data_IF_309951984298
#
_entry.id   IF_309951984298
#
_cell.length_a   1.000
_cell.length_b   1.000
_cell.length_c   1.000
_cell.angle_alpha   90.00
_cell.angle_beta   90.00
_cell.angle_gamma   90.00
#
_symmetry.space_group_name_H-M   'P 1'
#
loop_
_entity.id
_entity.type
_entity.pdbx_description
1 polymer ?
#
# COMPACT_ATOMS: atom_id res chain seq x y z
N UNK A 1 6.59 -24.63 0.93
CA UNK A 1 6.23 -22.99 1.14
C UNK A 1 4.44 -23.15 1.35
N UNK A 2 3.72 -23.57 0.25
CA UNK A 2 1.93 -23.46 0.95
C UNK A 2 1.71 -24.24 1.65
N UNK A 3 2.30 -25.49 1.83
CA UNK A 3 1.96 -25.99 3.15
C UNK A 3 2.70 -25.41 4.54
N UNK A 4 2.86 -24.74 4.77
CA UNK A 4 3.87 -23.85 5.50
C UNK A 4 2.67 -22.35 6.35
N UNK A 5 2.74 -22.03 5.00
CA UNK A 5 2.20 -20.31 4.48
C UNK A 5 0.35 -20.42 4.75
N UNK A 6 -0.04 -21.59 3.63
CA UNK A 6 -1.21 -21.54 3.85
C UNK A 6 -2.15 -21.01 2.55
N UNK A 7 -0.86 -20.03 1.78
CA UNK A 7 -1.70 -19.65 0.79
C UNK A 7 -0.33 -18.77 -0.26
N UNK A 8 -0.43 -18.53 -1.18
CA UNK A 8 0.28 -17.71 -2.29
C UNK A 8 0.14 -16.50 -1.28
N UNK A 9 -0.92 -15.86 -0.70
CA UNK A 9 -0.69 -14.59 -0.58
C UNK A 9 -0.11 -14.18 1.33
N UNK A 10 0.30 -15.51 1.54
CA UNK A 10 0.83 -15.41 2.71
C UNK A 10 2.11 -15.73 2.68
N UNK A 11 2.75 -16.33 1.78
CA UNK A 11 4.28 -16.48 1.19
C UNK A 11 4.71 -15.17 0.76
N UNK A 12 3.39 -14.18 -0.42
CA UNK A 12 4.02 -13.66 -0.71
C UNK A 12 4.20 -11.84 0.00
N UNK A 13 3.84 -12.20 1.13
CA UNK A 13 3.64 -10.72 2.28
C UNK A 13 4.55 -11.54 3.21
N UNK A 14 5.20 -12.27 2.90
CA UNK A 14 6.25 -13.14 4.47
C UNK A 14 7.47 -12.07 3.90
N UNK A 15 7.86 -11.92 5.36
CA UNK A 15 9.67 -11.77 5.37
C UNK A 15 10.83 -12.36 4.25
N UNK A 16 11.62 -12.37 3.90
CA UNK A 16 13.05 -12.91 3.71
C UNK A 16 13.54 -14.43 4.38
N UNK A 17 13.07 -13.83 5.79
CA UNK A 17 13.89 -14.74 6.77
C UNK A 17 12.59 -14.97 7.03
N UNK A 18 11.23 -15.01 7.17
CA UNK A 18 10.42 -16.57 7.49
C UNK A 18 10.35 -17.44 6.27
N UNK A 19 10.68 -16.83 5.26
CA UNK A 19 10.49 -17.55 3.97
C UNK A 19 11.66 -18.37 4.13
N UNK A 20 12.89 -17.97 4.47
CA UNK A 20 14.26 -18.87 4.12
C UNK A 20 14.24 -20.05 5.69
N UNK A 21 13.30 -19.72 6.80
CA UNK A 21 13.20 -20.73 7.63
C UNK A 21 12.18 -21.54 7.29
N UNK A 22 11.00 -21.49 6.60
CA UNK A 22 10.25 -22.42 6.36
C UNK A 22 10.70 -23.20 5.64
N UNK A 23 11.57 -22.39 4.29
CA UNK A 23 12.20 -23.71 3.92
C UNK A 23 13.66 -24.23 4.39
N UNK A 24 14.01 -24.01 5.14
CA UNK A 24 15.41 -24.92 5.71
C UNK A 24 14.39 -26.05 6.48
N UNK A 25 13.20 -25.36 7.13
CA UNK A 25 12.24 -26.78 7.83
C UNK A 25 11.78 -27.86 6.46
N UNK A 26 11.56 -27.66 5.64
CA UNK A 26 11.21 -28.54 4.20
C UNK A 26 12.29 -29.11 3.86
N UNK A 27 13.61 -28.60 3.88
CA UNK A 27 14.85 -28.86 3.36
C UNK A 27 15.07 -30.10 3.87
N UNK A 28 15.28 -30.21 5.49
CA UNK A 28 15.60 -30.93 6.59
C UNK A 28 15.21 -32.24 6.15
N UNK A 29 15.01 -32.86 5.02
CA UNK A 29 15.08 -34.49 5.08
C UNK A 29 15.41 -34.60 3.89
N UNK A 30 16.27 -35.01 3.02
CA UNK A 30 17.07 -36.03 1.86
C UNK A 30 17.35 -35.00 0.64
N UNK A 31 17.77 -33.66 0.43
CA UNK A 31 18.57 -33.14 -0.76
C UNK A 31 19.96 -32.65 -0.13
N UNK A 32 21.21 -33.65 -0.07
CA UNK A 32 22.55 -32.99 -0.23
C UNK A 32 22.50 -31.75 -1.09
N UNK A 33 22.07 -31.80 -2.04
CA UNK A 33 22.62 -31.02 -2.92
C UNK A 33 21.77 -29.34 -2.85
N UNK A 34 21.07 -29.14 -1.68
CA UNK A 34 19.75 -28.09 -1.82
C UNK A 34 20.60 -27.09 -0.63
N UNK A 35 21.94 -27.14 -0.06
CA UNK A 35 22.40 -26.54 0.82
C UNK A 35 22.74 -25.39 1.17
N UNK A 36 22.76 -25.12 -0.22
CA UNK A 36 23.22 -23.06 -0.38
C UNK A 36 21.77 -22.46 -1.64
N UNK A 37 21.13 -23.22 -1.82
CA UNK A 37 19.91 -22.88 -2.45
C UNK A 37 18.62 -22.52 -1.54
N UNK A 38 18.64 -22.33 -0.60
CA UNK A 38 17.23 -21.99 0.22
C UNK A 38 17.49 -20.23 0.72
N UNK A 39 18.93 -20.15 0.31
CA UNK A 39 18.54 -18.56 0.80
C UNK A 39 17.90 -17.54 -0.20
N UNK A 40 18.96 -18.54 -1.43
CA UNK A 40 18.29 -17.77 -2.70
C UNK A 40 16.86 -17.89 -2.98
N UNK A 41 16.03 -18.63 -2.57
CA UNK A 41 14.55 -18.47 -3.03
C UNK A 41 13.65 -17.48 -1.60
N UNK A 42 14.12 -17.69 -0.85
CA UNK A 42 13.49 -16.36 -0.38
C UNK A 42 13.62 -14.93 -0.53
N UNK A 43 14.84 -14.58 -1.00
CA UNK A 43 15.61 -13.49 -1.36
C UNK A 43 14.99 -13.41 -2.88
N UNK A 44 14.56 -14.13 -3.68
CA UNK A 44 14.44 -13.93 -5.10
C UNK A 44 12.27 -13.59 -4.99
N UNK A 45 11.92 -14.15 -3.85
CA UNK A 45 10.70 -14.00 -4.06
C UNK A 45 10.29 -12.21 -3.28
N UNK A 46 11.27 -11.99 -2.52
CA UNK A 46 11.30 -10.45 -2.03
C UNK A 46 11.85 -9.53 -3.28
N UNK A 47 12.83 -9.97 -4.22
CA UNK A 47 13.18 -9.26 -4.69
C UNK A 47 11.97 -9.24 -5.95
N UNK A 48 11.60 -10.28 -6.41
CA UNK A 48 10.38 -10.19 -7.90
C UNK A 48 9.10 -9.36 -7.01
N UNK A 49 9.11 -9.48 -6.01
CA UNK A 49 8.07 -8.09 -5.13
C UNK A 49 8.65 -7.20 -5.32
N UNK A 50 9.66 -6.93 -4.98
CA UNK A 50 9.99 -5.03 -5.08
C UNK A 50 9.90 -4.89 -6.82
N UNK A 51 10.26 -5.44 -7.81
CA UNK A 51 10.45 -5.28 -8.86
C UNK A 51 9.00 -5.16 -9.39
N UNK A 52 7.98 -5.99 -8.73
CA UNK A 52 6.99 -5.80 -9.60
C UNK A 52 5.99 -4.51 -9.00
N UNK A 53 6.53 -4.55 -7.51
CA UNK A 53 6.11 -2.83 -6.97
C UNK A 53 6.48 -1.35 -7.47
N UNK A 54 7.81 -1.53 -8.43
CA UNK A 54 8.58 -1.00 -8.83
C UNK A 54 8.02 -0.35 -10.42
N UNK A 55 7.91 -1.35 -10.94
CA UNK A 55 6.86 -1.61 -12.01
C UNK A 55 5.76 -0.90 -12.38
N UNK A 56 4.82 -1.26 -11.26
CA UNK A 56 3.59 -0.62 -10.80
C UNK A 56 3.57 0.64 -10.34
N UNK A 57 5.06 1.36 -10.07
CA UNK A 57 4.98 2.34 -9.58
C UNK A 57 4.92 3.24 -10.89
N UNK A 58 6.05 2.57 -11.76
CA UNK A 58 6.75 3.12 -12.68
C UNK A 58 5.54 3.70 -13.81
N UNK A 59 4.95 2.82 -13.97
CA UNK A 59 3.13 2.88 -14.51
C UNK A 59 2.22 4.20 -14.02
N UNK A 60 2.70 4.55 -12.95
CA UNK A 60 2.34 5.65 -12.76
C UNK A 60 2.53 7.17 -13.09
N UNK A 61 4.20 6.84 -13.51
CA UNK A 61 4.68 8.24 -13.91
C UNK A 61 4.78 8.91 -15.54
N UNK A 62 4.28 10.06 -15.41
CA UNK A 62 4.37 11.29 -16.81
C UNK A 62 2.77 10.99 -17.17
N UNK A 63 1.76 10.11 -16.56
CA UNK A 63 0.35 10.49 -16.88
C UNK A 63 -0.11 10.78 -16.06
N UNK A 64 -1.63 11.32 -15.84
CA UNK A 64 -2.25 11.88 -15.23
C UNK A 64 -3.21 11.23 -14.46
N UNK A 65 -3.25 10.88 -13.44
CA UNK A 65 -3.52 9.78 -12.09
C UNK A 65 -5.04 10.16 -12.09
N UNK A 66 -5.78 9.22 -12.48
CA UNK A 66 -7.10 9.35 -11.97
C UNK A 66 -7.28 7.57 -11.19
N UNK A 67 -8.11 8.18 -10.27
CA UNK A 67 -7.84 6.56 -9.24
C UNK A 67 -9.18 6.06 -9.90
N UNK A 68 -9.82 6.36 -10.89
CA UNK A 68 -10.97 5.35 -11.41
C UNK A 68 -10.36 4.20 -12.55
N UNK A 69 -8.65 4.38 -12.57
CA UNK A 69 -8.07 3.82 -13.76
C UNK A 69 -7.91 2.42 -13.18
N UNK A 70 -7.98 1.32 -13.69
CA UNK A 70 -7.65 -0.16 -13.46
C UNK A 70 -6.28 -0.12 -13.03
N UNK A 71 -5.33 0.61 -13.80
CA UNK A 71 -3.81 0.43 -13.12
C UNK A 71 -3.79 1.82 -11.86
N UNK A 72 -4.37 2.74 -11.54
CA UNK A 72 -3.85 3.20 -10.21
C UNK A 72 -4.70 1.73 -9.23
N UNK A 73 -6.02 1.66 -9.24
CA UNK A 73 -6.34 0.50 -8.52
C UNK A 73 -5.33 -0.43 -8.78
N UNK A 74 -5.05 -0.99 -9.40
CA UNK A 74 -3.88 -2.26 -9.48
C UNK A 74 -2.79 -2.12 -8.68
N UNK A 75 -2.41 -0.81 -8.83
CA UNK A 75 -1.19 -0.42 -8.13
C UNK A 75 -1.80 0.03 -6.54
N UNK A 76 -2.65 0.37 -5.89
CA UNK A 76 -2.87 0.25 -4.71
C UNK A 76 -3.09 -1.01 -3.70
N UNK A 77 -3.84 -1.72 -5.01
CA UNK A 77 -3.99 -3.09 -4.58
C UNK A 77 -2.79 -4.05 -4.23
N UNK A 78 -1.76 -3.87 -5.57
CA UNK A 78 -0.15 -4.21 -4.63
C UNK A 78 0.73 -3.73 -4.09
N UNK A 79 -0.07 -2.53 -3.92
CA UNK A 79 0.94 -1.80 -2.37
C UNK A 79 0.25 -2.53 -1.13
N UNK A 80 -1.46 -2.31 -0.29
CA UNK A 80 -2.01 -2.25 0.58
C UNK A 80 -2.62 -3.82 0.51
N UNK A 81 -3.16 -4.57 -0.32
CA UNK A 81 -4.14 -5.87 -0.49
C UNK A 81 -3.29 -6.83 0.33
N UNK A 82 -2.08 -6.93 0.54
CA UNK A 82 -1.43 -8.16 1.50
C UNK A 82 -0.82 -7.61 2.85
N UNK A 83 -1.31 -6.01 2.73
CA UNK A 83 -0.63 -5.91 4.47
C UNK A 83 -1.88 -7.02 5.42
N UNK A 84 -1.07 -7.40 6.43
CA UNK A 84 -1.39 -7.88 7.68
C UNK A 84 -1.55 -6.82 8.56
N UNK A 85 -1.18 -5.94 8.62
CA UNK A 85 -1.05 -4.64 9.37
C UNK A 85 -1.93 -3.33 8.76
N UNK A 86 -3.10 -2.53 9.35
CA UNK A 86 -3.17 -1.13 8.75
C UNK A 86 -2.17 -0.32 8.60
N UNK A 87 -2.06 0.33 7.60
CA UNK A 87 -0.91 0.67 6.94
C UNK A 87 -2.02 2.31 6.19
N UNK A 88 -1.52 3.24 5.82
CA UNK A 88 -2.19 4.34 5.48
C UNK A 88 -0.81 4.89 4.25
N UNK A 89 -0.64 4.91 3.28
CA UNK A 89 -0.53 5.80 1.88
C UNK A 89 -0.79 6.83 1.30
N UNK A 90 0.31 7.80 1.40
CA UNK A 90 -0.59 9.18 0.82
C UNK A 90 0.69 9.54 -0.42
N UNK A 91 -0.34 9.51 -1.65
CA UNK A 91 0.49 9.94 -2.65
C UNK A 91 0.26 11.20 -3.18
N UNK A 92 1.64 12.05 -3.90
CA UNK A 92 1.88 13.35 -4.24
C UNK A 92 1.61 13.42 -5.33
N UNK A 93 0.89 14.35 -5.90
CA UNK A 93 0.91 15.14 -7.50
C UNK A 93 0.81 16.56 -7.83
N UNK A 94 1.19 16.94 -8.91
CA UNK A 94 1.27 18.29 -9.22
C UNK A 94 -0.01 19.03 -9.38
N UNK A 95 -0.25 19.75 -9.93
CA UNK A 95 -1.71 20.81 -9.95
C UNK A 95 -2.31 19.89 -11.39
N UNK A 96 -1.64 19.16 -12.12
CA UNK A 96 -2.03 18.12 -13.50
C UNK A 96 -2.25 17.35 -12.91
N UNK A 97 -2.21 16.51 -12.01
CA UNK A 97 -2.30 15.13 -11.87
C UNK A 97 -1.09 14.01 -11.62
N UNK A 98 0.02 15.04 -12.45
CA UNK A 98 1.32 13.73 -12.47
C UNK A 98 1.54 13.56 -11.11
N UNK A 99 2.07 12.29 -11.14
CA UNK A 99 2.84 11.65 -10.23
C UNK A 99 4.32 11.80 -9.69
N UNK A 100 4.04 12.63 -8.15
CA UNK A 100 5.78 12.89 -7.58
C UNK A 100 6.23 11.88 -6.62
N UNK A 101 5.39 11.60 -5.81
CA UNK A 101 5.95 10.81 -4.54
C UNK A 101 4.74 10.10 -3.86
N UNK A 102 5.36 8.90 -2.97
CA UNK A 102 4.49 8.78 -2.18
C UNK A 102 5.24 8.39 -0.93
N UNK A 103 3.97 8.19 0.50
CA UNK A 103 4.61 7.81 1.39
C UNK A 103 4.07 6.94 1.94
N UNK A 104 4.47 6.17 3.30
CA UNK A 104 4.24 5.02 3.25
C UNK A 104 4.11 4.95 5.18
N UNK A 105 2.72 4.86 5.51
CA UNK A 105 3.07 4.64 7.50
C UNK A 105 1.99 3.65 7.65
N UNK A 106 2.88 2.79 8.92
CA UNK A 106 2.43 1.59 9.50
C UNK A 106 1.60 1.94 10.27
N UNK A 107 0.31 1.67 11.09
CA UNK A 107 0.08 2.38 12.42
C UNK A 107 0.80 1.70 13.50
N UNK A 108 0.97 0.17 13.34
CA UNK A 108 1.74 -0.49 14.33
C UNK A 108 0.43 -0.96 15.11
N UNK A 109 -0.59 -0.53 15.52
CA UNK A 109 -2.22 -0.46 15.97
C UNK A 109 -3.17 -1.01 14.88
N UNK A 110 -4.14 -2.10 15.74
CA UNK A 110 -4.94 -2.01 14.78
C UNK A 110 -6.22 -1.60 15.04
N UNK A 111 -7.17 -1.18 14.10
CA UNK A 111 -8.44 -0.62 14.12
C UNK A 111 -8.27 0.85 14.23
N UNK A 112 -7.41 1.49 13.92
CA UNK A 112 -7.47 3.34 13.85
C UNK A 112 -6.44 3.26 12.60
N UNK A 113 -6.90 4.15 11.67
CA UNK A 113 -5.81 4.94 10.66
C UNK A 113 -5.56 6.43 11.25
N UNK A 114 -4.49 6.68 11.20
CA UNK A 114 -4.11 8.04 12.05
C UNK A 114 -3.14 7.94 10.41
N UNK A 115 -3.62 9.54 9.59
CA UNK A 115 -2.97 10.13 8.77
C UNK A 115 -2.04 11.15 9.49
N UNK A 116 -0.75 11.19 9.16
CA UNK A 116 -0.19 11.97 10.28
C UNK A 116 0.17 13.79 9.00
N UNK A 117 -0.97 13.83 9.06
CA UNK A 117 -1.57 15.23 8.70
C UNK A 117 0.04 16.66 9.20
N UNK A 118 0.44 16.36 10.08
CA UNK A 118 1.69 17.75 9.96
C UNK A 118 2.60 16.93 9.22
N UNK A 119 3.14 15.67 9.47
CA UNK A 119 3.68 15.32 8.69
C UNK A 119 3.47 15.47 6.62
N UNK A 120 2.74 14.80 6.29
CA UNK A 120 1.69 14.95 5.18
C UNK A 120 2.07 16.60 4.34
N UNK A 121 1.68 17.70 5.41
CA UNK A 121 1.59 18.78 4.90
C UNK A 121 2.93 19.43 4.45
N UNK A 122 4.02 18.63 5.29
CA UNK A 122 5.32 19.32 5.23
C UNK A 122 5.74 18.98 3.96
N UNK A 123 5.02 17.68 3.99
CA UNK A 123 5.91 16.95 2.97
C UNK A 123 5.44 17.42 1.34
N UNK A 124 4.05 17.42 1.16
CA UNK A 124 3.50 18.20 -0.03
C UNK A 124 4.04 19.78 -0.06
N UNK A 125 4.44 20.69 0.81
CA UNK A 125 5.20 21.87 0.76
C UNK A 125 6.78 21.28 -0.03
N UNK A 126 6.85 20.17 0.70
CA UNK A 126 8.57 20.02 0.25
C UNK A 126 8.55 19.78 -0.89
N UNK A 127 7.59 18.83 -1.54
CA UNK A 127 7.54 18.44 -3.17
C UNK A 127 6.90 19.61 -3.78
N UNK A 128 6.32 20.53 -3.84
CA UNK A 128 5.11 21.70 -4.62
C UNK A 128 4.52 20.48 -4.96
N UNK A 129 3.51 19.89 -4.20
CA UNK A 129 2.55 18.89 -4.56
C UNK A 129 1.29 19.96 -4.63
N UNK A 130 0.53 20.16 -5.74
CA UNK A 130 -0.76 20.59 -5.19
C UNK A 130 -1.87 19.70 -4.85
N UNK A 131 -2.11 18.06 -5.24
CA UNK A 131 -2.47 17.03 -5.18
C UNK A 131 -2.42 16.06 -4.33
N UNK A 132 -3.20 15.55 -3.56
CA UNK A 132 -2.89 14.40 -2.53
C UNK A 132 -4.08 13.36 -3.00
N UNK A 133 -3.96 11.98 -2.77
CA UNK A 133 -4.83 11.20 -2.82
C UNK A 133 -4.29 9.95 -1.41
N UNK A 134 -5.37 10.06 -0.62
CA UNK A 134 -4.85 9.00 0.46
C UNK A 134 -5.41 7.34 -0.04
N UNK A 135 -4.80 6.30 0.57
CA UNK A 135 -4.97 5.35 0.86
C UNK A 135 -4.69 4.30 1.51
N UNK A 136 -5.69 3.55 2.55
CA UNK A 136 -5.27 2.44 3.76
C UNK A 136 -5.55 1.66 3.30
N UNK A 137 -5.06 0.19 3.89
CA UNK A 137 -6.03 -0.91 3.96
C UNK A 137 -6.95 -1.74 5.11
N UNK A 138 -7.87 -2.28 4.46
CA UNK A 138 -8.94 -2.85 5.92
C UNK A 138 -8.01 -4.51 5.95
N UNK A 139 -7.33 -4.87 6.93
CA UNK A 139 -7.31 -6.33 6.81
C UNK A 139 -8.12 -7.36 7.70
N UNK A 140 -9.35 -6.46 8.25
CA UNK A 140 -10.59 -7.59 8.30
C UNK A 140 -10.96 -8.09 6.83
N UNK A 141 -10.40 -7.85 5.59
CA UNK A 141 -11.06 -8.14 4.42
C UNK A 141 -12.55 -6.74 4.09
N UNK A 142 -13.14 -6.41 4.33
CA UNK A 142 -14.22 -5.38 4.30
C UNK A 142 -13.19 -3.62 4.01
N UNK A 143 -13.82 -3.21 2.28
CA UNK A 143 -13.33 -2.18 2.15
C UNK A 143 -14.69 -0.78 2.24
N UNK A 144 -15.41 -1.43 3.31
CA UNK A 144 -16.47 -0.03 3.60
C UNK A 144 -15.60 0.82 4.37
N UNK A 145 -15.47 1.94 4.27
CA UNK A 145 -15.55 3.26 5.08
C UNK A 145 -15.75 3.39 6.76
N UNK A 146 -15.41 3.10 7.49
CA UNK A 146 -15.95 3.32 8.66
C UNK A 146 -15.92 4.77 9.28
N UNK A 147 -16.71 5.45 10.51
CA UNK A 147 -16.96 6.21 10.66
C UNK A 147 -15.96 7.21 10.90
N UNK A 148 -14.67 6.48 11.80
CA UNK A 148 -13.34 6.83 11.80
C UNK A 148 -12.67 7.31 10.54
N UNK A 149 -12.65 6.31 9.59
CA UNK A 149 -12.02 6.84 8.46
C UNK A 149 -12.94 8.26 7.97
N UNK A 150 -14.30 8.38 7.60
CA UNK A 150 -14.96 9.63 7.25
C UNK A 150 -14.27 10.56 8.13
N UNK A 151 -14.01 10.73 9.44
CA UNK A 151 -13.66 11.95 10.23
C UNK A 151 -12.88 12.29 9.91
N UNK A 152 -11.28 11.06 9.79
CA UNK A 152 -10.12 11.18 9.25
C UNK A 152 -9.67 12.12 7.89
N UNK A 153 -10.93 11.79 7.07
CA UNK A 153 -10.55 12.01 5.82
C UNK A 153 -11.36 13.73 5.60
N UNK A 154 -12.39 13.81 6.02
CA UNK A 154 -13.12 15.18 6.60
C UNK A 154 -11.83 16.73 7.21
N UNK A 155 -11.42 15.49 8.60
CA UNK A 155 -10.51 16.83 8.99
C UNK A 155 -9.18 16.78 8.06
N UNK A 156 -8.61 16.04 7.40
CA UNK A 156 -7.39 16.17 6.51
C UNK A 156 -7.83 16.84 4.99
N UNK A 157 -8.85 16.87 4.24
CA UNK A 157 -9.30 17.90 3.98
C UNK A 157 -9.73 18.79 4.14
N UNK A 158 -10.08 19.39 5.38
CA UNK A 158 -10.00 21.15 5.89
C UNK A 158 -8.89 21.63 5.96
N UNK A 159 -7.89 21.01 6.28
CA UNK A 159 -6.23 21.05 6.10
C UNK A 159 -5.81 21.84 5.15
N UNK A 160 -6.07 20.26 4.40
CA UNK A 160 -5.29 20.52 3.03
C UNK A 160 -5.35 21.89 2.47
N UNK A 161 -6.94 21.80 2.01
CA UNK A 161 -7.71 22.91 1.50
C UNK A 161 -7.67 24.02 1.69
N UNK A 162 -7.39 24.32 2.87
CA UNK A 162 -6.63 25.64 3.77
C UNK A 162 -5.67 26.06 3.22
N UNK A 163 -4.81 24.95 2.71
CA UNK A 163 -3.03 25.57 2.11
C UNK A 163 -3.00 24.98 0.84
N UNK A 164 -4.33 25.36 0.01
CA UNK A 164 -4.48 25.58 -1.15
C UNK A 164 -3.80 23.65 -1.65
N UNK A 165 -3.72 22.90 -1.34
CA UNK A 165 -3.54 21.72 -1.22
C UNK A 165 -4.77 20.72 -2.19
N UNK A 166 -5.59 20.36 -2.82
CA UNK A 166 -6.60 19.20 -3.04
C UNK A 166 -6.16 18.07 -2.54
N UNK A 167 -7.51 17.68 -2.03
CA UNK A 167 -7.62 15.93 -1.60
C UNK A 167 -8.65 15.34 -2.17
N UNK A 168 -8.03 14.54 -3.73
CA UNK A 168 -8.97 14.25 -4.51
C UNK A 168 -9.36 13.12 -4.34
N UNK A 169 -9.06 11.86 -3.35
CA UNK A 169 -9.42 11.12 -3.00
C UNK A 169 -9.24 10.32 -1.94
N UNK A 170 -9.61 9.46 -1.10
CA UNK A 170 -9.56 8.51 0.19
C UNK A 170 -9.93 7.26 -0.28
N UNK A 171 -9.26 6.05 -0.88
CA UNK A 171 -9.33 4.39 -1.28
C UNK A 171 -8.95 4.01 0.00
N UNK A 172 -9.86 2.91 0.28
CA UNK A 172 -9.49 1.66 1.16
C UNK A 172 -9.69 0.68 0.16
N UNK A 173 -8.46 -0.24 0.44
CA UNK A 173 -8.31 -1.36 -0.21
C UNK A 173 -8.24 -2.78 1.13
N UNK A 174 -9.09 -3.59 0.20
CA UNK A 174 -9.23 -4.77 1.58
C UNK A 174 -9.22 -6.28 0.11
N UNK A 175 -7.91 -6.42 0.86
CA UNK A 175 -7.69 -7.77 -0.67
C UNK A 175 -7.46 -7.41 -2.12
N UNK A 176 -7.99 -7.56 -2.79
CA UNK A 176 -8.47 -7.10 -4.09
C UNK A 176 -9.50 -5.80 -4.46
N UNK A 177 -10.53 -5.97 -3.58
CA UNK A 177 -11.47 -5.00 -3.25
C UNK A 177 -11.02 -3.54 -3.27
N UNK A 178 -11.20 -2.13 -3.65
CA UNK A 178 -11.02 -1.13 -3.72
C UNK A 178 -12.74 -0.44 -3.43
N UNK A 179 -12.50 0.46 -2.08
CA UNK A 179 -13.80 1.60 -2.12
C UNK A 179 -12.94 2.94 -2.61
N UNK A 180 -13.81 3.55 -3.06
CA UNK A 180 -13.12 4.90 -3.37
C UNK A 180 -14.59 5.97 -2.40
N UNK A 181 -13.91 6.94 -1.10
CA UNK A 181 -14.83 7.64 -0.64
C UNK A 181 -15.77 9.24 -1.43
N UNK A 182 -14.89 9.39 -2.44
CA UNK A 182 -15.18 10.12 -3.08
C UNK A 182 -16.37 9.93 -4.29
N UNK A 183 -16.35 8.59 -5.32
CA UNK A 183 -16.99 7.83 -5.82
C UNK A 183 -18.43 7.23 -4.82
N UNK A 184 -18.10 7.25 -3.34
CA UNK A 184 -19.06 7.19 -2.52
C UNK A 184 -20.35 7.91 -1.89
N UNK A 185 -19.52 9.65 -2.16
CA UNK A 185 -19.83 10.68 -1.75
C UNK A 185 -19.52 10.81 -0.22
N UNK A 186 -18.89 10.51 0.03
CA UNK A 186 -18.18 10.77 1.59
C UNK A 186 -17.42 11.73 1.60
N UNK A 187 -16.64 12.53 1.06
CA UNK A 187 -15.76 13.66 0.52
C UNK A 187 -16.29 14.78 0.63
#
# INVERSE_FOLDING_TARGET
LIRHFGSLRTIWSASAVALDKALAEVGGRGCESCGEGGWAVGAAIVAARHLAEAAAREALVGEAVDTRTPEFRHYLVRRLGLRREECVMILYFTGEGLFIAEDFYSSGQRGEVVIPLRRTVRRAFDLDARRLVVAHNHPSGSALPSDADVAATARMRAVVEALEVGLDDHCIVAGNAIASMRSMGLM
#
